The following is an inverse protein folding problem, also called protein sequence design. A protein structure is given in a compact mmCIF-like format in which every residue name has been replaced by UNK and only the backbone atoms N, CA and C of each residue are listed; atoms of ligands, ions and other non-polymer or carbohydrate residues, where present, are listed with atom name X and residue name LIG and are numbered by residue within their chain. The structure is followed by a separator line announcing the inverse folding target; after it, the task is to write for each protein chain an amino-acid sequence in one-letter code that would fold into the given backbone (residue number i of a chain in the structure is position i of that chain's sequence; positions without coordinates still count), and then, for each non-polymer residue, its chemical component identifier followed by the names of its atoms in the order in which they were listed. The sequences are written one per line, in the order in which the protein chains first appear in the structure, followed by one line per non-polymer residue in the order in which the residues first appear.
data_IF_070625717110
#
_entry.id   IF_070625717110
#
_cell.length_a   1.000
_cell.length_b   1.000
_cell.length_c   1.000
_cell.angle_alpha   90.00
_cell.angle_beta   90.00
_cell.angle_gamma   90.00
#
_symmetry.space_group_name_H-M   'P 1'
#
loop_
_entity.id
_entity.type
_entity.pdbx_description
1 polymer ?
#
# COMPACT_ATOMS: atom_id res chain seq x y z
N UNK A 1 -9.08 2.44 4.83
CA UNK A 1 -7.56 2.33 4.56
C UNK A 1 -7.38 3.92 4.65
N UNK A 2 -6.77 4.04 5.37
CA UNK A 2 -6.56 5.72 5.40
C UNK A 2 -4.91 5.84 4.92
N UNK A 3 -4.21 5.12 4.20
CA UNK A 3 -3.00 5.22 3.73
C UNK A 3 -3.36 5.34 2.01
N UNK A 4 -4.23 4.71 1.67
CA UNK A 4 -4.90 4.51 0.26
C UNK A 4 -5.09 6.06 0.22
N UNK A 5 -6.44 6.75 1.00
CA UNK A 5 -6.51 7.85 0.11
C UNK A 5 -5.39 8.93 0.42
N UNK A 6 -4.30 8.54 1.66
CA UNK A 6 -3.37 10.06 1.42
C UNK A 6 -2.63 9.56 0.61
N UNK A 7 -2.27 8.66 -0.44
CA UNK A 7 -1.47 8.80 -1.55
C UNK A 7 -2.33 8.99 -3.37
N UNK A 8 -3.66 8.62 -3.05
CA UNK A 8 -4.73 9.17 -3.72
C UNK A 8 -4.68 11.07 -3.90
N UNK A 9 -4.53 11.23 -2.70
CA UNK A 9 -4.66 12.87 -2.60
C UNK A 9 -3.39 13.34 -3.23
N UNK A 10 -2.43 12.58 -2.51
CA UNK A 10 -0.83 13.07 -3.07
C UNK A 10 -0.41 12.99 -4.99
N UNK A 11 -1.40 12.35 -5.54
CA UNK A 11 -1.40 11.74 -7.11
C UNK A 11 -2.30 13.21 -7.63
N UNK A 12 -3.47 13.38 -6.85
CA UNK A 12 -4.11 14.68 -7.44
C UNK A 12 -3.72 15.95 -7.11
N UNK A 13 -3.02 16.19 -6.16
CA UNK A 13 -1.65 17.16 -6.06
C UNK A 13 -1.00 17.16 -6.83
N UNK A 14 -0.32 16.47 -7.21
CA UNK A 14 0.90 16.49 -8.26
C UNK A 14 -0.03 16.16 -10.13
N UNK A 15 -0.92 16.44 -10.15
CA UNK A 15 -1.87 16.52 -11.18
C UNK A 15 -2.31 17.86 -11.22
N UNK A 16 -2.94 18.25 -10.08
CA UNK A 16 -3.21 19.93 -9.73
C UNK A 16 -1.71 20.72 -10.10
N UNK A 17 -1.11 20.69 -9.48
CA UNK A 17 0.05 21.38 -9.60
C UNK A 17 0.70 21.05 -11.64
N UNK A 18 0.74 20.49 -11.92
CA UNK A 18 1.04 19.88 -13.59
C UNK A 18 0.13 20.61 -14.47
N UNK A 19 -0.91 20.67 -13.83
CA UNK A 19 -2.62 21.32 -14.94
C UNK A 19 -2.07 23.15 -14.41
N UNK A 20 -1.56 23.49 -13.86
CA UNK A 20 -2.00 24.83 -13.81
C UNK A 20 -0.18 25.20 -14.17
N UNK A 21 1.02 24.39 -14.13
CA UNK A 21 2.19 24.82 -15.27
C UNK A 21 1.74 24.47 -16.72
N UNK A 22 1.01 23.38 -16.93
CA UNK A 22 0.14 22.76 -18.33
C UNK A 22 -0.19 24.29 -19.23
N UNK A 23 -1.21 24.68 -18.11
CA UNK A 23 -1.76 25.85 -18.95
C UNK A 23 -1.06 26.79 -19.14
N UNK A 24 -0.69 27.29 -18.09
CA UNK A 24 0.93 28.23 -18.47
C UNK A 24 1.54 28.54 -19.46
N UNK A 25 1.99 27.44 -19.91
CA UNK A 25 2.72 26.94 -21.15
C UNK A 25 2.24 26.69 -22.29
N UNK A 26 0.91 25.93 -22.23
CA UNK A 26 0.84 25.21 -23.08
C UNK A 26 -0.62 25.29 -23.82
N UNK A 27 -1.37 26.48 -23.16
CA UNK A 27 -2.85 26.70 -23.26
C UNK A 27 -3.23 26.70 -25.05
N UNK A 28 -1.85 27.71 -25.44
CA UNK A 28 -2.48 28.23 -26.90
C UNK A 28 -1.62 27.12 -28.44
N UNK A 29 -1.14 25.77 -27.85
CA UNK A 29 -0.92 25.12 -28.72
C UNK A 29 -1.80 24.18 -29.59
N UNK A 30 -0.85 24.41 -31.00
CA UNK A 30 -1.81 23.58 -32.10
C UNK A 30 -2.31 22.65 -31.60
N UNK A 31 -4.27 21.90 -32.02
CA UNK A 31 -4.45 20.89 -31.41
C UNK A 31 -3.88 19.92 -32.69
N UNK A 32 -2.90 18.93 -32.08
CA UNK A 32 -2.43 18.13 -33.07
C UNK A 32 -1.83 16.56 -32.46
N UNK A 33 -2.22 15.29 -33.22
CA UNK A 33 -1.39 14.12 -32.92
C UNK A 33 -2.43 13.89 -31.42
N UNK A 34 -1.85 14.17 -30.58
CA UNK A 34 -2.27 13.62 -29.34
C UNK A 34 -3.53 15.03 -28.35
N UNK A 35 -3.39 15.83 -29.02
CA UNK A 35 -3.93 17.59 -28.30
C UNK A 35 -5.25 17.42 -29.46
N UNK A 36 -6.30 17.70 -28.86
CA UNK A 36 -7.79 17.40 -29.51
C UNK A 36 -8.73 18.56 -28.89
N UNK A 37 -9.84 19.05 -28.94
CA UNK A 37 -10.61 19.74 -28.04
C UNK A 37 -10.69 19.20 -26.90
N UNK A 38 -10.97 18.26 -26.25
CA UNK A 38 -10.97 18.28 -25.09
C UNK A 38 -10.50 17.51 -24.57
N UNK A 39 -9.12 17.16 -25.09
CA UNK A 39 -7.33 16.67 -24.25
C UNK A 39 -6.91 17.67 -25.05
N UNK A 40 -6.14 18.71 -24.10
CA UNK A 40 -6.14 19.93 -24.10
C UNK A 40 -5.60 20.87 -23.01
N UNK A 41 -4.88 21.80 -22.98
CA UNK A 41 -4.03 22.62 -21.92
C UNK A 41 -5.38 23.82 -21.84
N UNK A 42 -6.27 24.44 -22.48
CA UNK A 42 -6.61 25.53 -22.84
C UNK A 42 -7.62 25.50 -21.04
N UNK A 43 -8.06 24.88 -20.43
CA UNK A 43 -8.64 24.82 -19.32
C UNK A 43 -7.96 23.80 -18.21
N UNK A 44 -8.49 24.44 -16.76
CA UNK A 44 -8.01 23.21 -15.97
C UNK A 44 -8.57 22.18 -15.92
N UNK A 45 -9.59 22.13 -16.38
CA UNK A 45 -10.37 20.88 -16.32
C UNK A 45 -10.12 19.83 -17.83
N UNK A 46 -9.37 20.32 -18.89
CA UNK A 46 -9.29 19.36 -19.75
C UNK A 46 -7.84 19.15 -19.51
N UNK A 47 -6.82 20.00 -18.80
CA UNK A 47 -5.81 19.81 -18.11
C UNK A 47 -5.47 18.93 -17.15
N UNK A 48 -6.32 18.31 -16.55
CA UNK A 48 -6.22 17.53 -15.30
C UNK A 48 -6.72 16.01 -16.62
N UNK A 49 -8.03 16.50 -17.21
CA UNK A 49 -8.30 15.34 -18.56
C UNK A 49 -7.05 14.83 -19.16
N UNK A 50 -6.44 15.49 -19.91
CA UNK A 50 -5.15 14.90 -20.38
C UNK A 50 -3.89 14.27 -19.48
N UNK A 51 -3.57 15.22 -18.47
CA UNK A 51 -2.29 14.42 -17.27
C UNK A 51 -3.36 13.20 -16.57
N UNK A 52 -4.50 12.66 -16.66
CA UNK A 52 -5.18 11.85 -16.22
C UNK A 52 -4.90 10.78 -17.49
N UNK A 53 -5.00 11.04 -18.75
CA UNK A 53 -4.26 9.97 -19.37
C UNK A 53 -3.02 9.27 -19.58
N UNK A 54 -2.22 11.10 -19.28
CA UNK A 54 -0.90 10.61 -19.73
C UNK A 54 0.05 9.78 -18.37
N UNK A 55 -1.08 10.26 -17.05
CA UNK A 55 -0.54 9.64 -16.13
C UNK A 55 0.07 8.09 -15.74
N UNK A 56 -1.25 7.07 -16.89
CA UNK A 56 -1.09 5.89 -17.53
C UNK A 56 -0.44 5.66 -18.48
N UNK A 57 0.61 6.21 -18.64
CA UNK A 57 1.43 5.98 -20.04
C UNK A 57 0.53 6.18 -20.98
N UNK A 58 -0.40 6.31 -21.41
CA UNK A 58 -1.16 6.38 -22.68
C UNK A 58 -1.23 7.64 -23.43
N UNK A 59 -1.11 7.75 -24.85
CA UNK A 59 -0.85 8.76 -25.53
C UNK A 59 0.21 9.64 -25.25
N UNK A 60 1.43 9.62 -24.50
CA UNK A 60 2.47 10.76 -24.14
C UNK A 60 2.48 10.91 -25.18
N UNK A 61 3.10 10.06 -26.15
CA UNK A 61 3.94 10.19 -27.77
C UNK A 61 3.10 11.43 -27.95
N UNK A 62 2.17 11.69 -28.52
CA UNK A 62 1.40 12.43 -29.40
C UNK A 62 1.21 13.22 -28.68
N UNK A 63 0.98 13.37 -27.29
CA UNK A 63 0.82 14.87 -26.60
C UNK A 63 2.40 15.48 -26.66
N UNK A 64 3.14 14.40 -26.58
CA UNK A 64 4.22 14.82 -26.50
C UNK A 64 5.51 15.88 -28.43
N UNK A 65 4.71 15.14 -29.06
CA UNK A 65 4.96 15.97 -30.54
C UNK A 65 4.16 16.81 -30.57
N UNK A 66 2.48 17.14 -29.91
CA UNK A 66 1.70 18.27 -30.04
C UNK A 66 2.53 19.59 -29.26
N UNK A 67 3.14 19.16 -27.98
CA UNK A 67 4.18 20.42 -27.34
C UNK A 67 4.97 20.34 -27.85
N UNK A 68 5.82 19.60 -28.57
CA UNK A 68 7.51 20.18 -28.83
C UNK A 68 7.24 21.08 -30.74
N UNK A 69 6.02 20.64 -31.12
CA UNK A 69 6.14 21.35 -32.21
C UNK A 69 6.19 22.85 -32.54
N UNK A 70 7.44 23.32 -33.01
CA UNK A 70 7.77 24.39 -33.29
C UNK A 70 8.74 24.88 -34.39
N UNK A 71 8.07 24.43 -36.22
CA UNK A 71 8.43 24.53 -37.26
C UNK A 71 7.48 24.52 -37.80
N UNK A 72 6.93 25.74 -38.81
CA UNK A 72 5.91 25.41 -39.96
C UNK A 72 6.13 24.65 -41.00
N UNK A 73 5.17 23.73 -42.16
CA UNK A 73 3.62 24.39 -41.80
C UNK A 73 3.19 23.70 -40.35
N UNK A 74 3.80 22.97 -39.91
CA UNK A 74 2.95 22.30 -38.47
C UNK A 74 2.77 23.43 -37.02
N UNK A 75 3.21 24.69 -36.95
CA UNK A 75 2.78 25.91 -36.15
C UNK A 75 2.69 27.24 -37.23
N UNK A 76 2.01 27.68 -36.78
CA UNK A 76 2.04 29.27 -36.93
C UNK A 76 2.51 30.67 -36.07
N UNK A 77 3.83 31.03 -36.33
CA UNK A 77 4.44 31.82 -35.18
C UNK A 77 3.57 33.10 -35.20
N UNK A 78 3.51 33.23 -36.50
CA UNK A 78 2.70 34.89 -36.49
C UNK A 78 0.93 35.04 -36.49
N UNK A 79 0.06 33.78 -36.20
CA UNK A 79 -1.08 33.90 -36.11
C UNK A 79 -1.37 34.69 -34.89
N UNK A 80 -2.34 35.90 -35.15
CA UNK A 80 -2.51 37.17 -34.48
C UNK A 80 -3.87 36.40 -34.25
N UNK A 81 -4.03 36.17 -33.06
CA UNK A 81 -5.64 36.10 -32.33
C UNK A 81 -5.82 36.97 -31.29
N UNK A 82 -7.00 37.43 -30.72
CA UNK A 82 -7.47 38.35 -30.19
C UNK A 82 -6.51 38.63 -28.94
N UNK A 83 -6.59 36.81 -28.45
CA UNK A 83 -5.96 36.65 -26.82
C UNK A 83 -4.20 36.69 -27.16
N UNK A 84 -3.76 35.87 -27.93
CA UNK A 84 -2.38 35.61 -27.80
C UNK A 84 -2.02 34.95 -29.19
N UNK A 85 -0.71 35.22 -29.50
CA UNK A 85 0.23 35.54 -30.27
C UNK A 85 1.01 34.11 -30.67
N UNK A 86 0.99 33.24 -32.01
CA UNK A 86 1.35 32.00 -32.25
C UNK A 86 0.80 30.95 -31.79
N UNK A 87 0.66 29.77 -32.03
CA UNK A 87 0.35 28.31 -31.48
C UNK A 87 1.55 27.44 -31.86
N UNK A 88 2.63 27.92 -32.14
CA UNK A 88 3.58 26.84 -31.71
C UNK A 88 4.19 26.52 -29.92
N UNK A 89 4.66 25.27 -30.07
CA UNK A 89 4.88 24.71 -28.59
C UNK A 89 6.34 25.25 -28.54
N UNK A 90 7.15 24.72 -27.76
CA UNK A 90 8.33 25.02 -26.94
C UNK A 90 9.48 23.69 -26.90
N UNK A 91 9.90 23.18 -27.37
CA UNK A 91 10.70 21.78 -27.00
C UNK A 91 11.40 21.66 -25.81
N UNK A 92 12.03 22.86 -25.66
CA UNK A 92 13.17 22.94 -24.39
C UNK A 92 11.95 23.23 -22.88
N UNK A 93 10.85 23.51 -23.12
CA UNK A 93 10.12 23.23 -21.95
C UNK A 93 9.15 22.02 -21.79
N UNK A 94 8.81 21.73 -23.17
CA UNK A 94 7.63 20.28 -23.32
C UNK A 94 8.62 19.28 -22.96
N UNK A 95 9.78 19.35 -23.47
CA UNK A 95 10.26 17.81 -22.86
C UNK A 95 10.58 17.81 -20.95
N UNK A 96 11.07 18.32 -20.73
CA UNK A 96 11.69 18.16 -19.11
C UNK A 96 9.60 18.85 -18.48
N UNK A 97 8.66 19.02 -19.04
CA UNK A 97 7.63 19.24 -18.30
C UNK A 97 7.16 17.41 -18.49
N UNK A 98 6.65 17.05 -19.68
CA UNK A 98 6.28 15.86 -19.85
C UNK A 98 7.01 14.69 -19.53
N UNK A 99 8.61 14.60 -19.17
CA UNK A 99 8.94 13.34 -18.54
C UNK A 99 9.32 13.47 -17.23
N UNK A 100 9.38 14.78 -16.75
CA UNK A 100 9.31 14.91 -15.23
C UNK A 100 7.77 14.47 -14.66
N UNK A 101 6.74 14.81 -15.57
CA UNK A 101 5.66 14.04 -15.00
C UNK A 101 5.20 12.99 -15.31
N UNK A 102 5.75 12.13 -16.29
CA UNK A 102 5.67 10.57 -16.43
C UNK A 102 6.59 9.88 -15.38
N UNK A 103 7.71 10.99 -14.95
CA UNK A 103 8.72 9.43 -13.84
C UNK A 103 7.92 9.94 -12.46
N UNK A 104 7.25 10.88 -11.76
CA UNK A 104 6.94 11.51 -10.86
C UNK A 104 5.45 10.92 -10.59
N UNK A 105 4.36 10.74 -11.89
CA UNK A 105 3.11 9.78 -11.92
C UNK A 105 3.27 8.39 -11.70
N UNK A 106 4.53 7.75 -12.46
CA UNK A 106 4.80 6.42 -12.27
C UNK A 106 5.42 6.42 -10.86
N UNK A 107 6.33 6.51 -10.36
CA UNK A 107 6.79 6.90 -8.83
C UNK A 107 5.79 6.40 -8.02
N UNK A 108 4.40 7.40 -7.90
CA UNK A 108 3.57 7.54 -7.20
C UNK A 108 2.48 6.76 -7.31
N UNK A 109 2.78 5.81 -8.42
CA UNK A 109 1.58 5.14 -8.93
C UNK A 109 1.92 3.61 -8.39
N UNK A 110 3.49 3.11 -8.82
CA UNK A 110 4.30 2.25 -8.42
C UNK A 110 4.34 2.00 -6.43
N UNK A 111 4.60 2.91 -5.98
CA UNK A 111 4.24 3.16 -4.50
C UNK A 111 2.91 3.16 -3.52
N UNK A 112 1.83 3.81 -4.70
CA UNK A 112 0.47 3.35 -4.25
C UNK A 112 0.56 1.49 -4.20
N UNK A 113 0.76 0.85 -5.32
CA UNK A 113 0.86 -0.38 -5.56
C UNK A 113 1.28 -0.90 -4.47
N UNK A 114 2.66 -1.28 -4.44
CA UNK A 114 3.23 -1.28 -3.22
C UNK A 114 2.57 -1.47 -1.80
N UNK A 115 1.92 -0.08 -1.64
CA UNK A 115 1.01 -0.07 -0.45
C UNK A 115 0.08 -0.98 -0.18
N UNK A 116 -0.85 -0.64 -1.25
CA UNK A 116 -1.56 -1.67 -1.58
C UNK A 116 -1.34 -3.28 -1.13
N UNK A 117 -0.59 -3.77 -1.58
CA UNK A 117 0.36 -4.99 -1.71
C UNK A 117 0.80 -5.42 -0.35
N UNK A 118 1.28 -4.32 0.29
CA UNK A 118 2.19 -4.61 1.56
C UNK A 118 0.88 -4.60 2.69
N UNK A 119 -0.32 -3.62 2.59
CA UNK A 119 -1.43 -3.98 3.23
C UNK A 119 -1.62 -4.77 3.47
N UNK A 120 -2.27 -5.80 2.38
CA UNK A 120 -2.97 -6.77 2.24
C UNK A 120 -2.09 -7.96 2.63
N UNK A 121 -1.05 -8.20 2.71
CA UNK A 121 -0.12 -9.10 3.13
C UNK A 121 0.20 -9.24 4.79
N UNK A 122 0.08 -7.39 5.37
CA UNK A 122 0.36 -6.94 6.54
C UNK A 122 -1.25 -7.76 7.32
N UNK A 123 -2.24 -7.65 6.54
CA UNK A 123 -3.89 -7.35 7.26
C UNK A 123 -3.76 -9.57 7.50
N UNK A 124 -3.61 -10.12 5.97
CA UNK A 124 -3.21 -11.46 6.06
C UNK A 124 -2.56 -12.25 6.98
N UNK A 125 -1.50 -11.66 7.28
CA UNK A 125 0.08 -11.62 8.81
C UNK A 125 -0.98 -11.77 10.04
N UNK A 126 -1.38 -10.70 10.16
CA UNK A 126 -2.32 -10.08 11.37
C UNK A 126 -3.15 -10.95 11.81
N UNK A 127 -4.14 -11.66 11.03
CA UNK A 127 -5.51 -12.20 10.68
C UNK A 127 -4.68 -13.96 11.11
N UNK A 128 -3.69 -14.22 10.54
CA UNK A 128 -3.12 -15.45 10.73
C UNK A 128 -2.56 -15.68 12.52
N UNK A 129 -1.84 -14.59 12.84
CA UNK A 129 -0.97 -14.08 14.13
C UNK A 129 -2.11 -14.28 15.14
N UNK A 130 -3.43 -13.32 15.09
CA UNK A 130 -4.04 -13.56 15.97
C UNK A 130 -5.47 -14.95 15.77
N UNK A 131 -5.05 -15.66 14.58
CA UNK A 131 -6.19 -16.64 15.17
C UNK A 131 -5.20 -18.07 15.34
N UNK A 132 -3.87 -17.72 15.03
CA UNK A 132 -2.60 -19.03 16.32
C UNK A 132 -2.69 -18.47 17.95
N UNK A 133 -2.75 -16.70 17.84
CA UNK A 133 -2.88 -16.28 19.51
C UNK A 133 -4.00 -16.42 20.21
N UNK A 134 -5.32 -16.99 19.20
CA UNK A 134 -6.50 -17.68 19.94
C UNK A 134 -6.82 -18.74 19.64
N UNK A 135 -5.49 -19.49 18.72
CA UNK A 135 -5.73 -20.68 19.62
C UNK A 135 -4.23 -21.37 20.43
N UNK A 136 -3.96 -20.27 20.72
CA UNK A 136 -3.01 -20.49 21.85
C UNK A 136 -3.89 -19.09 23.33
N UNK A 137 -4.78 -18.96 23.08
CA UNK A 137 -5.53 -18.62 23.32
C UNK A 137 -7.10 -18.35 23.71
N UNK A 138 -7.47 -19.52 24.27
CA UNK A 138 -8.47 -19.53 25.08
C UNK A 138 -7.73 -19.13 26.53
N UNK A 139 -7.87 -18.08 27.31
CA UNK A 139 -7.77 -17.88 28.64
C UNK A 139 -7.92 -18.79 29.51
N UNK A 140 -8.81 -20.16 29.13
CA UNK A 140 -8.91 -21.06 29.80
C UNK A 140 -8.96 -21.94 29.22
N UNK A 141 -8.50 -23.65 29.70
CA UNK A 141 -8.75 -24.84 29.26
C UNK A 141 -9.61 -25.58 30.31
N UNK A 142 -10.58 -26.40 29.70
CA UNK A 142 -11.16 -27.24 30.45
C UNK A 142 -10.07 -28.52 31.16
N UNK A 143 -10.35 -28.80 32.54
CA UNK A 143 -9.96 -29.63 33.31
C UNK A 143 -9.28 -30.72 32.26
N UNK A 144 -10.71 -31.49 32.06
CA UNK A 144 -10.46 -32.50 30.99
C UNK A 144 -9.69 -32.52 29.94
N UNK A 145 -9.36 -31.39 29.44
CA UNK A 145 -8.66 -31.42 28.29
C UNK A 145 -6.77 -31.02 28.27
N UNK A 146 -6.63 -31.01 29.41
CA UNK A 146 -5.64 -30.61 30.18
C UNK A 146 -4.22 -31.92 29.39
N UNK A 147 -4.63 -33.21 30.10
CA UNK A 147 -4.13 -34.20 29.89
C UNK A 147 -3.63 -34.20 27.93
N UNK A 148 -4.65 -33.89 27.35
CA UNK A 148 -4.42 -34.10 25.86
C UNK A 148 -3.31 -32.76 25.01
N UNK A 149 -3.55 -31.70 25.99
CA UNK A 149 -2.97 -30.07 25.65
C UNK A 149 -1.15 -29.91 26.12
N UNK A 150 -1.15 -31.10 27.31
CA UNK A 150 0.53 -30.84 27.57
C UNK A 150 0.92 -32.09 27.15
N UNK A 151 0.47 -33.24 25.77
CA UNK A 151 0.74 -33.71 25.40
C UNK A 151 1.12 -34.03 24.00
N UNK A 152 0.57 -32.34 23.52
CA UNK A 152 0.68 -31.90 22.73
C UNK A 152 1.41 -30.46 22.32
N UNK A 153 2.27 -30.33 23.10
CA UNK A 153 3.57 -29.30 23.40
C UNK A 153 4.84 -29.51 22.93
N UNK A 154 5.13 -28.88 22.27
CA UNK A 154 6.79 -28.67 21.98
C UNK A 154 7.82 -29.12 22.68
N UNK A 155 9.17 -29.87 22.78
CA UNK A 155 10.29 -29.93 23.78
C UNK A 155 10.45 -28.69 24.03
N UNK A 156 11.06 -28.31 25.05
CA UNK A 156 11.02 -28.81 26.31
C UNK A 156 10.33 -29.17 27.16
N UNK A 157 8.66 -28.29 27.02
CA UNK A 157 7.73 -28.42 27.55
C UNK A 157 6.41 -29.48 27.45
N UNK A 158 7.14 -30.63 26.66
CA UNK A 158 5.76 -31.62 26.16
C UNK A 158 5.80 -32.49 27.55
N UNK A 159 5.08 -32.86 28.32
CA UNK A 159 4.67 -34.54 28.43
C UNK A 159 3.85 -35.35 28.36
N UNK A 160 4.50 -36.16 27.91
CA UNK A 160 3.82 -37.27 27.23
C UNK A 160 2.74 -38.58 28.03
N UNK A 161 1.63 -39.16 27.78
CA UNK A 161 1.05 -39.61 28.29
C UNK A 161 1.80 -41.01 29.11
N UNK A 162 1.44 -41.64 30.25
CA UNK A 162 0.64 -41.07 31.15
C UNK A 162 1.06 -39.84 31.71
N UNK A 163 0.60 -38.63 31.70
CA UNK A 163 0.90 -37.39 32.38
C UNK A 163 -0.06 -37.11 34.07
N UNK A 164 -1.34 -37.63 34.08
CA UNK A 164 -1.76 -37.25 34.79
C UNK A 164 -1.55 -36.87 36.45
N UNK A 165 -0.64 -37.87 36.94
CA UNK A 165 -0.03 -37.89 37.97
C UNK A 165 1.05 -36.70 38.17
N UNK A 166 1.60 -36.54 37.18
CA UNK A 166 2.45 -36.08 36.97
C UNK A 166 2.16 -34.11 37.29
N UNK A 167 0.25 -33.88 36.59
CA UNK A 167 -0.38 -32.41 36.39
C UNK A 167 -0.60 -32.57 37.85
N UNK A 168 -1.05 -33.50 38.65
CA UNK A 168 -1.83 -33.90 40.00
C UNK A 168 -0.81 -33.13 40.84
N UNK A 169 0.27 -33.74 40.63
CA UNK A 169 2.03 -33.43 41.81
C UNK A 169 2.24 -31.59 41.20
N UNK A 170 2.01 -31.10 40.31
CA UNK A 170 1.81 -29.70 39.98
C UNK A 170 1.17 -28.52 40.51
N UNK A 171 0.14 -29.04 41.45
CA UNK A 171 -1.06 -27.73 41.94
C UNK A 171 -1.25 -26.74 41.15
N UNK A 172 -1.64 -26.98 40.07
CA UNK A 172 -2.27 -25.71 38.84
C UNK A 172 -3.57 -25.35 39.99
N UNK A 173 -3.53 -24.07 39.75
CA UNK A 173 -5.18 -23.67 40.56
C UNK A 173 -6.53 -23.44 39.33
N UNK A 174 -7.19 -23.88 40.15
CA UNK A 174 -8.44 -24.22 39.06
C UNK A 174 -9.68 -22.91 39.17
N UNK A 175 -10.09 -22.27 38.08
CA UNK A 175 -10.92 -21.03 38.00
C UNK A 175 -12.18 -21.91 38.19
N UNK A 176 -13.64 -20.79 38.23
CA UNK A 176 -14.84 -21.13 38.13
C UNK A 176 -15.24 -21.82 36.96
N UNK A 177 -16.26 -23.09 37.38
CA UNK A 177 -16.48 -23.93 35.98
C UNK A 177 -15.13 -24.76 35.47
N UNK A 178 -14.54 -25.49 36.62
CA UNK A 178 -13.55 -26.22 35.93
C UNK A 178 -12.78 -26.13 35.08
N UNK A 179 -12.42 -24.73 34.81
CA UNK A 179 -11.45 -24.40 33.74
C UNK A 179 -10.03 -23.35 34.54
N UNK A 180 -8.63 -23.45 33.51
CA UNK A 180 -7.59 -23.60 34.43
C UNK A 180 -7.14 -22.12 33.10
N UNK A 181 -6.37 -21.17 33.97
CA UNK A 181 -5.61 -20.19 32.51
C UNK A 181 -4.47 -21.23 32.30
N UNK A 182 -3.52 -20.70 30.69
CA UNK A 182 -3.23 -20.67 30.20
C UNK A 182 -1.65 -20.55 30.52
N UNK A 183 -2.11 -19.24 31.17
CA UNK A 183 -0.86 -18.59 31.60
C UNK A 183 -0.10 -19.30 33.20
N UNK A 184 -1.41 -20.04 34.07
CA UNK A 184 -0.62 -20.78 35.10
C UNK A 184 -0.14 -22.46 35.37
N UNK A 185 -0.63 -22.94 33.52
CA UNK A 185 -0.43 -23.73 33.08
C UNK A 185 0.86 -23.50 33.12
N UNK A 186 1.31 -22.80 31.80
CA UNK A 186 2.90 -22.55 31.71
C UNK A 186 3.69 -22.38 32.50
N UNK A 187 3.36 -21.58 33.55
CA UNK A 187 4.43 -21.16 34.31
C UNK A 187 4.44 -22.30 35.38
N UNK A 188 3.71 -23.42 35.65
CA UNK A 188 3.77 -24.25 36.72
C UNK A 188 4.48 -25.43 35.80
N UNK A 189 4.64 -25.70 34.36
CA UNK A 189 5.07 -26.35 33.74
C UNK A 189 6.71 -25.46 33.25
N UNK A 190 7.11 -24.95 33.26
CA UNK A 190 8.01 -23.89 33.29
C UNK A 190 9.11 -24.16 34.66
N UNK A 191 8.21 -24.02 35.90
CA UNK A 191 8.93 -24.52 37.39
C UNK A 191 9.43 -25.69 37.52
N UNK A 192 7.97 -27.03 36.85
CA UNK A 192 8.42 -27.92 36.99
C UNK A 192 10.15 -28.40 36.43
N UNK A 193 9.83 -27.74 34.90
CA UNK A 193 11.09 -28.42 34.18
C UNK A 193 12.15 -27.46 34.56
N UNK A 194 12.03 -25.85 35.12
CA UNK A 194 13.62 -25.84 35.77
C UNK A 194 13.61 -26.34 37.08
N UNK A 195 13.00 -26.74 37.56
CA UNK A 195 13.37 -27.56 38.97
C UNK A 195 13.66 -28.91 38.87
N UNK A 196 13.51 -29.33 38.02
CA UNK A 196 14.07 -30.75 37.23
C UNK A 196 15.36 -30.69 36.64
N UNK A 197 15.89 -29.49 36.15
CA UNK A 197 17.06 -29.15 35.44
C UNK A 197 18.33 -29.06 36.97
N UNK A 198 17.62 -28.61 38.19
CA UNK A 198 18.28 -28.24 39.83
C UNK A 198 18.95 -29.86 40.05
N UNK A 199 18.16 -30.79 39.52
CA UNK A 199 18.92 -32.28 40.38
C UNK A 199 19.06 -33.29 39.04
N UNK A 200 20.21 -32.59 38.06
CA UNK A 200 20.62 -33.42 36.57
C UNK A 200 22.04 -33.22 36.89
#
# INVERSE_FOLDING_TARGET
MPALFNIGLLLFLVMFIYSIFGMSFFAYVRKAAGVTEIFNFETFPNSLIILFQVCTTAGWSGVLQALTNDQPPDCDPTLNTPSHRGDCGGMAIAIPFLISYLIISSLVVVNMYIAVVMSSFRSHYYTQLSARQQRDGSQFICYEQLSDFVDELEPPLRIQKPNQLLLVAMDLPICEDDRMHCVDILDGLTKHFLGTLDVS
#
